data_IF_628609664964
#
_entry.id   IF_628609664964
#
_cell.length_a   1.000
_cell.length_b   1.000
_cell.length_c   1.000
_cell.angle_alpha   90.00
_cell.angle_beta   90.00
_cell.angle_gamma   90.00
#
_symmetry.space_group_name_H-M   'P 1'
#
loop_
_entity.id
_entity.type
_entity.pdbx_description
1 polymer ?
#
# COMPACT_ATOMS: atom_id res chain seq x y z
N UNK A 1 18.88 31.32 -4.93
CA UNK A 1 18.41 31.42 -6.25
C UNK A 1 17.23 30.76 -6.29
N UNK A 2 16.04 31.74 -6.67
CA UNK A 2 14.45 31.44 -6.20
C UNK A 2 14.22 30.22 -7.04
N UNK A 3 14.73 29.77 -7.93
CA UNK A 3 14.04 29.16 -8.52
C UNK A 3 14.23 27.41 -7.66
N UNK A 4 15.33 27.36 -7.47
CA UNK A 4 15.31 26.21 -6.67
C UNK A 4 14.62 25.89 -5.23
N UNK A 5 14.78 27.25 -4.00
CA UNK A 5 13.43 26.95 -3.37
C UNK A 5 11.84 26.63 -3.55
N UNK A 6 11.54 27.27 -5.03
CA UNK A 6 10.35 27.20 -5.68
C UNK A 6 9.87 25.75 -5.75
N UNK A 7 10.93 25.10 -6.09
CA UNK A 7 10.98 23.16 -5.96
C UNK A 7 10.99 22.55 -4.95
N UNK A 8 11.61 22.69 -4.07
CA UNK A 8 11.89 22.44 -3.04
C UNK A 8 10.30 22.69 -1.72
N UNK A 9 9.98 23.75 -2.14
CA UNK A 9 8.93 23.81 -1.30
C UNK A 9 7.42 23.08 -1.57
N UNK A 10 8.06 22.07 -2.85
CA UNK A 10 6.58 21.55 -3.33
C UNK A 10 6.59 20.29 -2.76
N UNK A 11 7.80 20.17 -2.48
CA UNK A 11 8.63 17.96 -1.69
C UNK A 11 8.70 18.51 -0.35
N UNK A 12 9.27 19.12 0.08
CA UNK A 12 9.84 19.70 1.83
C UNK A 12 8.52 20.55 2.62
N UNK A 13 8.39 19.82 3.89
CA UNK A 13 7.65 20.85 5.00
C UNK A 13 7.95 21.96 5.42
N UNK A 14 9.32 22.28 5.29
CA UNK A 14 10.50 23.51 5.53
C UNK A 14 11.75 23.00 4.60
N UNK A 15 12.56 24.54 4.08
CA UNK A 15 13.86 24.58 3.52
C UNK A 15 15.03 24.88 5.01
N UNK A 16 14.84 25.03 6.11
CA UNK A 16 15.74 26.00 6.52
C UNK A 16 15.65 25.10 8.16
N UNK A 17 14.52 24.85 8.46
CA UNK A 17 15.27 23.76 9.77
C UNK A 17 15.48 22.24 9.56
N UNK A 18 16.10 21.68 10.27
CA UNK A 18 16.60 20.57 10.91
C UNK A 18 15.66 19.62 10.93
N UNK A 19 14.93 19.36 11.19
CA UNK A 19 13.67 18.53 11.08
C UNK A 19 12.22 19.14 9.85
N UNK A 20 12.31 18.08 9.19
CA UNK A 20 11.50 18.68 7.75
C UNK A 20 10.39 17.17 7.28
N UNK A 21 9.64 17.34 6.46
CA UNK A 21 9.32 15.52 5.78
C UNK A 21 8.95 16.12 4.85
N UNK A 22 9.00 15.01 3.58
CA UNK A 22 8.87 14.91 2.76
C UNK A 22 7.50 14.28 2.35
N UNK A 23 6.76 15.50 1.21
CA UNK A 23 5.35 15.65 0.84
C UNK A 23 5.51 15.31 -0.81
N UNK A 24 4.49 15.11 -1.27
CA UNK A 24 4.13 14.97 -2.68
C UNK A 24 4.88 14.61 -3.63
N UNK A 25 5.79 13.66 -3.48
CA UNK A 25 6.58 12.65 -3.97
C UNK A 25 5.92 11.32 -3.64
N UNK A 26 6.18 10.34 -5.06
CA UNK A 26 5.99 9.04 -5.08
C UNK A 26 6.86 8.21 -3.80
N UNK A 27 5.96 7.29 -3.20
CA UNK A 27 7.35 6.44 -2.37
C UNK A 27 8.23 6.01 -2.95
N UNK A 28 7.95 5.29 -4.12
CA UNK A 28 9.44 4.88 -4.92
C UNK A 28 10.99 6.07 -4.74
N UNK A 29 9.94 7.41 -5.24
CA UNK A 29 11.14 8.34 -5.27
C UNK A 29 11.76 8.79 -3.61
N UNK A 30 11.05 8.59 -2.63
CA UNK A 30 11.31 8.37 -1.64
C UNK A 30 11.98 7.86 -0.73
N UNK A 31 12.11 6.39 -1.22
CA UNK A 31 13.13 5.33 -1.40
C UNK A 31 14.27 5.41 -1.42
N UNK A 32 14.22 5.65 -2.88
CA UNK A 32 15.40 5.93 -3.52
C UNK A 32 16.15 6.62 -3.38
N UNK A 33 15.79 8.06 -2.80
CA UNK A 33 16.34 9.50 -2.40
C UNK A 33 17.32 9.06 -0.85
N UNK A 34 16.01 8.26 0.06
CA UNK A 34 17.13 7.99 1.36
C UNK A 34 18.12 6.65 1.03
N UNK A 35 17.77 5.81 -0.18
CA UNK A 35 18.68 4.59 -0.24
C UNK A 35 20.48 5.57 -0.41
N UNK A 36 19.80 6.91 -1.25
CA UNK A 36 21.03 7.55 -2.09
C UNK A 36 21.88 8.29 -0.67
N UNK A 37 20.71 8.73 0.21
CA UNK A 37 20.93 9.80 0.85
C UNK A 37 22.54 9.12 2.09
N UNK A 38 21.82 7.84 2.76
CA UNK A 38 22.41 7.12 3.33
C UNK A 38 23.93 7.04 3.10
N UNK A 39 24.35 7.51 1.80
CA UNK A 39 26.06 6.92 1.31
C UNK A 39 26.54 8.30 0.96
N UNK A 40 25.78 9.49 0.98
CA UNK A 40 25.80 10.83 0.34
C UNK A 40 26.54 11.40 1.44
N UNK A 41 27.40 12.58 1.10
CA UNK A 41 27.67 13.41 1.99
C UNK A 41 27.33 14.98 1.69
N UNK A 42 26.09 14.59 1.08
CA UNK A 42 25.41 15.80 0.88
C UNK A 42 24.00 16.00 1.22
N UNK A 43 23.33 17.38 2.05
CA UNK A 43 22.34 17.25 2.32
C UNK A 43 21.09 16.65 2.01
N UNK A 44 20.15 15.85 2.22
CA UNK A 44 18.65 15.56 1.08
C UNK A 44 18.34 16.42 0.08
N UNK A 45 17.94 17.73 0.96
CA UNK A 45 17.08 18.79 0.22
C UNK A 45 18.29 18.85 -1.49
N UNK A 46 19.69 18.70 -1.14
CA UNK A 46 20.83 19.13 -1.91
C UNK A 46 20.65 17.82 -2.98
N UNK A 47 20.95 16.81 -2.24
CA UNK A 47 20.63 15.60 -3.11
C UNK A 47 19.56 15.35 -4.13
N UNK A 48 18.49 15.67 -3.65
CA UNK A 48 17.47 16.04 -4.28
C UNK A 48 17.11 16.74 -5.61
N UNK A 49 18.10 18.31 -5.34
CA UNK A 49 18.20 19.03 -6.21
C UNK A 49 18.84 18.41 -7.43
N UNK A 50 20.06 17.98 -7.08
CA UNK A 50 21.12 17.53 -7.85
C UNK A 50 21.25 15.97 -8.77
N UNK A 51 20.22 14.92 -8.22
CA UNK A 51 19.88 13.74 -9.01
C UNK A 51 18.86 13.67 -9.05
N UNK A 52 17.36 13.64 -8.41
CA UNK A 52 16.10 13.86 -8.35
C UNK A 52 15.41 14.18 -9.03
N UNK A 53 15.70 15.83 -9.24
CA UNK A 53 14.52 16.99 -9.94
C UNK A 53 14.15 16.77 -11.19
N UNK A 54 15.46 16.61 -11.93
CA UNK A 54 15.30 16.25 -13.22
C UNK A 54 14.59 15.02 -13.57
N UNK A 55 14.43 14.17 -12.89
CA UNK A 55 13.62 12.65 -13.19
C UNK A 55 12.16 12.87 -12.68
N UNK A 56 11.69 13.97 -11.81
CA UNK A 56 10.32 14.48 -11.61
C UNK A 56 9.71 14.73 -13.05
N UNK A 57 8.77 14.49 -13.32
CA UNK A 57 7.61 14.91 -14.77
C UNK A 57 6.89 16.20 -13.70
N UNK A 58 7.48 17.18 -14.06
CA UNK A 58 6.92 18.48 -13.63
C UNK A 58 5.86 19.34 -13.94
N UNK A 59 5.16 18.18 -15.44
CA UNK A 59 4.45 19.03 -15.71
C UNK A 59 2.86 18.64 -15.84
N UNK A 60 2.98 17.99 -14.80
CA UNK A 60 1.48 17.58 -14.46
C UNK A 60 1.39 18.84 -13.29
N UNK A 61 0.21 19.59 -13.34
CA UNK A 61 -0.93 20.38 -13.11
C UNK A 61 -1.21 20.64 -11.63
N UNK A 62 -1.64 21.95 -11.21
CA UNK A 62 -2.15 22.15 -9.85
C UNK A 62 -2.53 21.16 -8.78
N UNK A 63 -2.87 20.18 -9.04
CA UNK A 63 -3.76 18.66 -8.66
C UNK A 63 -2.58 17.93 -8.39
N UNK A 64 -2.31 17.45 -6.96
CA UNK A 64 -1.46 16.03 -6.26
C UNK A 64 -2.09 15.17 -7.65
N UNK A 65 -1.29 14.89 -8.15
CA UNK A 65 -0.79 13.53 -8.90
C UNK A 65 0.73 13.96 -9.61
N UNK A 66 1.69 13.93 -8.78
CA UNK A 66 3.39 13.54 -9.52
C UNK A 66 3.02 12.64 -9.56
N UNK A 67 3.03 11.79 -11.07
CA UNK A 67 2.89 10.52 -11.91
C UNK A 67 4.42 10.87 -12.15
N UNK A 68 5.03 10.12 -11.58
CA UNK A 68 6.57 10.08 -12.68
C UNK A 68 6.05 9.28 -13.63
N UNK A 69 6.10 9.79 -15.06
CA UNK A 69 6.36 8.70 -15.74
C UNK A 69 6.62 7.66 -15.31
N UNK A 70 5.57 5.95 -15.68
CA UNK A 70 5.79 4.88 -15.54
C UNK A 70 7.14 4.50 -15.63
N UNK A 71 7.71 4.08 -16.70
CA UNK A 71 8.80 3.53 -17.39
C UNK A 71 10.38 4.25 -16.20
N UNK A 72 10.12 6.15 -16.32
CA UNK A 72 11.29 7.26 -15.87
C UNK A 72 11.34 6.20 -14.18
N UNK A 73 9.99 6.05 -13.37
CA UNK A 73 10.09 5.46 -12.13
C UNK A 73 10.79 3.79 -11.82
N UNK A 74 10.54 3.20 -12.96
CA UNK A 74 11.15 1.81 -13.38
C UNK A 74 12.52 1.99 -13.15
N UNK A 75 13.42 2.68 -14.28
CA UNK A 75 14.49 3.03 -14.59
C UNK A 75 15.42 3.38 -13.05
N UNK A 76 14.71 4.44 -12.41
CA UNK A 76 14.99 4.97 -10.79
C UNK A 76 15.12 3.77 -9.95
N UNK A 77 13.69 3.17 -10.20
CA UNK A 77 13.53 1.63 -9.27
C UNK A 77 14.87 0.70 -9.36
N UNK A 78 15.22 0.33 -10.65
CA UNK A 78 15.69 -0.72 -11.11
C UNK A 78 17.23 -0.08 -10.89
N UNK A 79 17.80 1.19 -11.34
CA UNK A 79 19.03 1.90 -10.76
C UNK A 79 19.35 1.71 -8.89
N UNK A 80 18.25 2.02 -8.43
CA UNK A 80 18.36 2.04 -6.61
C UNK A 80 18.51 0.60 -5.90
N UNK A 81 17.86 -0.38 -6.84
CA UNK A 81 17.24 -1.70 -6.82
C UNK A 81 18.69 -2.64 -6.51
N UNK A 82 19.31 -2.36 -7.82
CA UNK A 82 20.05 -3.53 -9.21
C UNK A 82 21.43 -2.76 -7.75
N UNK A 83 22.08 -1.40 -8.01
CA UNK A 83 22.90 -1.16 -7.30
C UNK A 83 23.11 -0.74 -5.78
N UNK A 84 21.94 -1.05 -5.21
CA UNK A 84 22.21 -0.87 -3.64
C UNK A 84 21.48 -2.31 -2.56
N UNK A 85 21.22 -3.17 -3.06
CA UNK A 85 20.38 -4.34 -1.88
C UNK A 85 20.29 -4.31 -0.93
N UNK A 86 19.51 -3.08 -0.53
CA UNK A 86 19.14 -2.93 0.52
C UNK A 86 17.46 -3.14 0.92
N UNK A 87 17.52 -4.71 1.62
CA UNK A 87 16.10 -4.62 2.38
C UNK A 87 15.52 -3.40 2.63
N UNK A 88 15.87 -2.39 3.15
CA UNK A 88 15.93 -1.42 4.64
C UNK A 88 14.73 -0.39 3.59
N UNK A 89 15.67 -0.38 2.31
CA UNK A 89 14.73 0.79 1.28
C UNK A 89 13.65 0.38 1.07
N UNK A 90 13.27 -1.27 0.70
CA UNK A 90 12.08 -2.08 0.22
C UNK A 90 10.84 -1.41 1.15
N UNK A 91 11.24 -1.70 2.52
CA UNK A 91 10.44 -1.12 3.71
C UNK A 91 10.04 -0.04 3.44
N UNK A 92 10.18 0.92 2.88
CA UNK A 92 9.69 2.72 2.76
C UNK A 92 8.91 2.47 1.62
N UNK A 93 8.84 1.47 0.70
CA UNK A 93 7.36 1.60 -0.17
C UNK A 93 5.82 0.84 0.66
N UNK A 94 5.26 1.33 0.86
CA UNK A 94 4.19 0.96 0.85
C UNK A 94 2.61 0.67 0.52
N UNK A 95 1.96 -0.18 0.70
CA UNK A 95 0.93 -0.48 -0.41
C UNK A 95 -0.30 -0.55 0.53
N UNK A 96 -1.07 0.10 0.41
CA UNK A 96 -2.86 0.08 0.47
C UNK A 96 -3.31 -0.83 -0.04
N UNK A 97 -4.11 -2.09 0.76
CA UNK A 97 -4.86 -3.51 0.15
C UNK A 97 -5.96 -3.14 0.91
N UNK A 98 -6.71 -3.56 0.14
CA UNK A 98 -8.46 -3.67 -0.01
C UNK A 98 -8.57 -5.38 -0.34
N UNK A 99 -8.63 -6.28 0.74
CA UNK A 99 -9.35 -8.05 0.78
C UNK A 99 -10.33 -7.90 0.93
N UNK A 100 -10.95 -8.10 -0.36
CA UNK A 100 -12.82 -7.72 -0.35
C UNK A 100 -13.17 -9.55 -0.33
N UNK A 101 -13.83 -9.85 0.02
CA UNK A 101 -14.91 -11.46 0.17
C UNK A 101 -13.87 -12.46 0.85
N UNK A 102 -13.30 -11.79 1.61
CA UNK A 102 -11.90 -12.83 2.82
C UNK A 102 -12.97 -13.26 3.86
N UNK A 103 -12.58 -14.90 4.01
CA UNK A 103 -13.11 -15.35 4.87
C UNK A 103 -12.47 -15.10 6.21
N UNK A 104 -13.09 -15.02 7.41
CA UNK A 104 -12.75 -14.94 8.55
C UNK A 104 -11.27 -15.67 8.90
N UNK A 105 -11.21 -16.65 8.43
CA UNK A 105 -9.90 -17.25 8.59
C UNK A 105 -8.63 -16.96 7.87
N UNK A 106 -8.96 -16.77 6.53
CA UNK A 106 -7.76 -15.43 5.98
C UNK A 106 -7.76 -14.15 6.37
N UNK A 107 -8.32 -13.72 6.98
CA UNK A 107 -8.48 -12.56 8.34
C UNK A 107 -7.17 -12.71 9.23
N UNK A 108 -7.73 -13.92 9.79
CA UNK A 108 -6.20 -14.16 10.59
C UNK A 108 -5.01 -14.41 10.30
N UNK A 109 -4.91 -14.72 9.31
CA UNK A 109 -3.48 -14.88 8.51
C UNK A 109 -2.76 -13.42 7.97
N UNK A 110 -3.69 -13.12 7.02
CA UNK A 110 -3.30 -11.57 6.65
C UNK A 110 -2.72 -10.62 8.31
N UNK A 111 -3.88 -10.62 9.14
CA UNK A 111 -3.38 -9.91 10.65
C UNK A 111 -2.28 -10.54 11.44
N UNK A 112 -1.74 -11.74 11.07
CA UNK A 112 -0.71 -12.40 12.00
C UNK A 112 0.32 -11.92 11.52
N UNK A 113 0.83 -11.02 10.91
CA UNK A 113 1.85 -10.07 10.66
C UNK A 113 1.82 -8.98 11.87
N UNK A 114 3.45 -8.78 12.02
CA UNK A 114 3.50 -7.11 12.55
C UNK A 114 3.76 -6.46 12.06
N UNK A 115 4.32 -5.84 11.04
CA UNK A 115 4.79 -5.29 9.56
C UNK A 115 3.32 -4.24 8.89
N UNK A 116 2.35 -4.61 9.45
CA UNK A 116 1.42 -3.54 8.55
C UNK A 116 0.48 -2.99 9.63
N UNK A 117 -0.84 -2.16 9.24
CA UNK A 117 -1.73 -1.73 10.19
C UNK A 117 -2.89 -2.39 9.85
N UNK A 118 -3.72 -2.60 10.54
CA UNK A 118 -4.89 -3.51 9.60
C UNK A 118 -6.17 -2.68 10.30
N UNK A 119 -7.43 -2.85 9.06
CA UNK A 119 -8.57 -2.62 9.33
C UNK A 119 -9.45 -3.18 8.66
N UNK A 120 -10.06 -4.21 9.50
CA UNK A 120 -11.19 -5.13 9.32
C UNK A 120 -12.81 -4.70 9.66
N UNK A 121 -13.42 -4.96 8.74
CA UNK A 121 -15.02 -4.73 9.22
C UNK A 121 -15.15 -5.52 10.15
N UNK A 122 -16.07 -4.57 11.54
CA UNK A 122 -16.70 -5.03 12.66
C UNK A 122 -17.71 -5.89 12.72
N UNK A 123 -18.11 -6.75 13.11
CA UNK A 123 -18.95 -7.63 13.00
C UNK A 123 -19.85 -7.31 14.02
N UNK A 124 -19.24 -6.52 15.22
CA UNK A 124 -20.06 -5.28 16.17
C UNK A 124 -20.89 -4.37 15.59
N UNK A 125 -21.14 -3.89 14.15
CA UNK A 125 -21.58 -2.84 13.43
C UNK A 125 -21.91 -3.16 12.37
N UNK A 126 -21.74 -4.54 11.75
CA UNK A 126 -21.97 -4.78 10.36
C UNK A 126 -22.11 -6.62 10.92
N UNK A 127 -23.59 -6.80 10.22
CA UNK A 127 -24.52 -8.02 10.16
C UNK A 127 -23.57 -9.09 8.83
N UNK A 128 -23.48 -10.13 9.25
CA UNK A 128 -22.44 -10.60 7.70
C UNK A 128 -24.01 -11.64 7.65
N UNK A 129 -25.33 -11.43 6.96
CA UNK A 129 -26.15 -11.90 6.76
C UNK A 129 -26.84 -11.85 5.56
N UNK A 130 -25.97 -10.83 4.72
CA UNK A 130 -26.59 -10.12 3.36
C UNK A 130 -26.24 -11.04 2.11
N UNK A 131 -26.75 -11.73 1.46
CA UNK A 131 -26.74 -12.99 0.63
C UNK A 131 -25.95 -12.06 -0.87
N UNK A 132 -25.46 -12.95 -1.25
CA UNK A 132 -24.33 -11.82 -2.91
C UNK A 132 -24.86 -13.22 -3.99
N UNK A 133 -25.34 -13.02 -4.89
CA UNK A 133 -26.41 -13.56 -5.93
C UNK A 133 -27.14 -15.03 -5.46
N UNK A 134 -27.96 -14.74 -4.72
CA UNK A 134 -28.55 -15.68 -3.87
C UNK A 134 -28.27 -16.46 -2.51
N UNK A 135 -26.96 -16.54 -2.18
CA UNK A 135 -26.33 -17.27 -1.24
C UNK A 135 -25.93 -16.58 -0.38
N UNK A 136 -26.07 -17.24 1.36
CA UNK A 136 -24.71 -17.15 1.80
C UNK A 136 -23.42 -17.08 1.90
N UNK A 137 -22.57 -16.08 2.50
CA UNK A 137 -21.21 -15.62 2.07
C UNK A 137 -20.21 -16.75 3.53
N UNK A 138 -19.90 -18.08 2.74
CA UNK A 138 -19.27 -18.67 3.50
C UNK A 138 -18.24 -19.58 2.57
N UNK A 139 -17.29 -19.89 2.79
CA UNK A 139 -16.16 -20.50 2.03
C UNK A 139 -16.89 -22.38 2.05
N UNK A 140 -16.37 -22.60 0.41
CA UNK A 140 -17.39 -23.84 0.02
C UNK A 140 -16.15 -24.43 -0.77
N UNK A 141 -15.18 -25.39 0.05
CA UNK A 141 -14.30 -26.40 0.01
C UNK A 141 -14.79 -27.23 -1.31
N UNK A 142 -14.44 -27.27 -2.58
CA UNK A 142 -14.49 -28.27 -3.49
C UNK A 142 -14.53 -29.61 -3.06
N UNK A 143 -13.73 -30.09 -2.57
CA UNK A 143 -13.24 -31.29 -1.49
C UNK A 143 -14.64 -32.10 -0.65
N UNK A 144 -14.88 -30.81 0.11
CA UNK A 144 -16.16 -31.68 0.98
C UNK A 144 -17.52 -31.45 0.47
N UNK A 145 -17.27 -30.32 -0.71
CA UNK A 145 -18.58 -30.45 -1.75
C UNK A 145 -18.70 -31.61 -2.20
N UNK A 146 -17.95 -32.24 -3.18
CA UNK A 146 -17.60 -33.54 -3.94
C UNK A 146 -18.19 -34.50 -2.64
N UNK A 147 -17.74 -34.61 -1.31
CA UNK A 147 -17.91 -35.52 -0.70
C UNK A 147 -19.39 -35.83 -0.55
N UNK A 148 -19.75 -37.03 0.45
CA UNK A 148 -20.84 -37.42 0.79
C UNK A 148 -21.38 -36.13 2.08
N UNK A 149 -20.15 -35.55 2.52
CA UNK A 149 -20.98 -34.08 3.27
C UNK A 149 -21.14 -33.06 2.78
N UNK A 150 -21.07 -33.06 1.14
CA UNK A 150 -21.51 -31.60 0.90
C UNK A 150 -22.61 -31.17 1.14
N UNK A 151 -23.95 -31.52 1.19
CA UNK A 151 -25.24 -30.90 1.31
C UNK A 151 -25.85 -30.81 2.47
N UNK A 152 -25.22 -31.51 3.66
CA UNK A 152 -25.29 -31.75 5.00
C UNK A 152 -24.65 -30.34 5.16
N UNK A 153 -23.21 -30.05 4.75
CA UNK A 153 -22.52 -28.78 4.64
C UNK A 153 -23.28 -27.80 4.58
N UNK A 154 -23.70 -27.49 3.42
CA UNK A 154 -24.57 -26.33 2.83
C UNK A 154 -25.53 -26.38 3.56
N UNK A 155 -26.95 -27.63 3.81
CA UNK A 155 -27.68 -26.37 4.48
C UNK A 155 -27.59 -26.74 6.60
N UNK A 156 -26.85 -26.73 6.79
CA UNK A 156 -26.21 -26.61 8.14
C UNK A 156 -25.53 -24.84 8.06
N UNK A 157 -25.04 -24.37 7.52
CA UNK A 157 -24.52 -23.55 7.46
C UNK A 157 -25.46 -22.21 6.92
N UNK A 158 -26.37 -22.93 6.13
CA UNK A 158 -27.38 -21.74 5.50
C UNK A 158 -28.46 -21.80 6.97
N UNK A 159 -28.41 -22.34 7.72
CA UNK A 159 -29.60 -22.82 8.82
C UNK A 159 -28.82 -22.09 9.70
N UNK A 160 -27.68 -22.09 9.79
CA UNK A 160 -26.77 -21.08 11.08
C UNK A 160 -27.28 -19.12 10.56
N UNK A 161 -26.77 -19.13 9.48
CA UNK A 161 -26.85 -18.14 9.17
C UNK A 161 -28.78 -17.57 9.04
N UNK A 162 -28.86 -18.47 8.74
CA UNK A 162 -31.26 -17.67 9.12
C UNK A 162 -31.18 -17.97 10.60
N UNK A 163 -30.62 -18.54 11.30
CA UNK A 163 -30.55 -18.39 12.80
C UNK A 163 -29.97 -17.03 13.43
N UNK A 164 -28.67 -16.28 12.34
CA UNK A 164 -28.19 -15.08 12.72
C UNK A 164 -29.03 -14.03 12.49
N UNK A 165 -29.55 -14.01 11.24
CA UNK A 165 -30.41 -13.11 10.95
C UNK A 165 -31.69 -12.84 11.61
N UNK A 166 -32.15 -13.86 12.49
CA UNK A 166 -33.51 -13.71 13.17
C UNK A 166 -33.25 -12.12 14.02
#
# INVERSE_FOLDING_TARGET
MPEEADVLRRYFTNLDQPVFALVNLPEVVKGALFARYSRSSLSLRRLFLKEFVGDLDISGDETIDVTVGLRRAEELYDRVFFEYGDDSVAQLGGVHLACEQASNLLTKVLEWGRLMSYLEQSTRYIRYDQRLGGRYRYYRDPSLLRSHYGTRYVGEMDRMFDTYSA
#
